data_IF_639359235109
#
_entry.id   IF_639359235109
#
_cell.length_a   1.000
_cell.length_b   1.000
_cell.length_c   1.000
_cell.angle_alpha   90.00
_cell.angle_beta   90.00
_cell.angle_gamma   90.00
#
_symmetry.space_group_name_H-M   'P 1'
#
loop_
_entity.id
_entity.type
_entity.pdbx_description
1 polymer ?
#
# COMPACT_ATOMS: atom_id res chain seq x y z
N UNK A 1 -27.85 0.44 -21.86
CA UNK A 1 -27.68 -0.17 -21.44
C UNK A 1 -28.20 -0.45 -20.21
N UNK A 2 -29.42 -1.66 -19.93
CA UNK A 2 -30.77 -1.63 -19.00
C UNK A 2 -29.94 -1.38 -17.56
N UNK A 3 -30.26 -1.11 -16.83
CA UNK A 3 -29.72 -1.19 -15.59
C UNK A 3 -30.20 -2.39 -14.84
N UNK A 4 -29.23 -3.24 -14.87
CA UNK A 4 -28.89 -4.90 -14.78
C UNK A 4 -28.94 -5.32 -12.71
N UNK A 5 -30.08 -5.02 -11.70
CA UNK A 5 -30.15 -4.88 -10.69
C UNK A 5 -29.42 -5.71 -9.72
N UNK A 6 -29.40 -6.88 -10.36
CA UNK A 6 -28.62 -8.27 -9.68
C UNK A 6 -27.07 -7.83 -9.76
N UNK A 7 -26.59 -7.38 -10.98
CA UNK A 7 -24.87 -6.56 -10.84
C UNK A 7 -25.01 -5.70 -10.29
N UNK A 8 -25.82 -4.68 -9.85
CA UNK A 8 -25.86 -3.57 -9.11
C UNK A 8 -25.45 -3.76 -7.40
N UNK A 9 -26.84 -5.10 -6.85
CA UNK A 9 -26.99 -5.60 -5.75
C UNK A 9 -25.39 -6.27 -4.92
N UNK A 10 -24.93 -6.96 -6.30
CA UNK A 10 -23.52 -7.70 -5.68
C UNK A 10 -22.30 -7.10 -5.89
N UNK A 11 -22.48 -5.80 -6.96
CA UNK A 11 -21.37 -4.75 -6.53
C UNK A 11 -21.62 -4.32 -5.31
N UNK A 12 -22.70 -3.35 -4.95
CA UNK A 12 -23.26 -2.68 -3.74
C UNK A 12 -22.64 -3.81 -2.68
N UNK A 13 -23.02 -4.65 -2.43
CA UNK A 13 -22.66 -6.01 -1.13
C UNK A 13 -21.48 -5.96 -1.09
N UNK A 14 -20.96 -6.12 -2.03
CA UNK A 14 -19.37 -6.33 -1.64
C UNK A 14 -18.43 -4.78 -1.12
N UNK A 15 -19.03 -3.81 -1.67
CA UNK A 15 -18.42 -2.55 -1.63
C UNK A 15 -18.60 -2.37 -0.43
N UNK A 16 -19.88 -2.66 0.26
CA UNK A 16 -20.36 -2.52 1.40
C UNK A 16 -19.22 -3.82 2.54
N UNK A 17 -19.78 -4.15 2.24
CA UNK A 17 -18.66 -5.52 3.02
C UNK A 17 -17.09 -5.29 2.92
N UNK A 18 -16.20 -4.33 2.04
CA UNK A 18 -15.21 -4.41 1.89
C UNK A 18 -14.88 -2.90 2.62
N UNK A 19 -15.86 -2.05 2.78
CA UNK A 19 -16.05 -0.75 3.09
C UNK A 19 -15.97 -1.27 4.84
N UNK A 20 -16.64 -1.91 5.41
CA UNK A 20 -17.07 -2.87 6.72
C UNK A 20 -15.77 -3.32 6.92
N UNK A 21 -15.09 -4.26 6.64
CA UNK A 21 -13.97 -4.89 6.75
C UNK A 21 -12.65 -4.11 6.87
N UNK A 22 -12.56 -3.09 5.80
CA UNK A 22 -11.33 -2.00 6.22
C UNK A 22 -11.64 -1.34 7.32
N UNK A 23 -12.92 -0.60 7.15
CA UNK A 23 -13.12 0.43 8.62
C UNK A 23 -13.03 -0.18 9.86
N UNK A 24 -13.16 -1.67 9.86
CA UNK A 24 -12.74 -2.29 11.01
C UNK A 24 -11.31 -2.69 11.21
N UNK A 25 -11.14 -2.97 10.26
CA UNK A 25 -9.64 -2.86 10.58
C UNK A 25 -8.63 -1.82 11.08
N UNK A 26 -9.14 -0.37 10.47
CA UNK A 26 -8.53 0.73 10.30
C UNK A 26 -8.74 1.13 12.24
N UNK A 27 -10.13 1.14 13.09
CA UNK A 27 -10.66 1.88 13.63
C UNK A 27 -10.52 1.13 15.54
N UNK A 28 -10.83 -0.24 14.83
CA UNK A 28 -10.54 -0.86 16.45
C UNK A 28 -9.83 -0.86 16.97
N UNK A 29 -8.34 -1.65 16.77
CA UNK A 29 -7.47 -1.83 17.83
C UNK A 29 -5.84 -1.76 16.55
N UNK A 30 -4.74 -1.49 17.38
CA UNK A 30 -3.49 -1.98 16.72
C UNK A 30 -2.90 -3.00 16.20
N UNK A 31 -4.27 -4.33 16.36
CA UNK A 31 -3.88 -5.49 16.21
C UNK A 31 -4.80 -6.00 14.52
N UNK A 32 -6.18 -4.99 14.45
CA UNK A 32 -6.57 -5.00 13.26
C UNK A 32 -6.12 -4.05 12.37
N UNK A 33 -5.34 -3.68 12.46
CA UNK A 33 -4.86 -2.75 11.31
C UNK A 33 -3.38 -3.33 10.99
N UNK A 34 -2.80 -4.23 11.95
CA UNK A 34 -2.00 -4.76 11.77
C UNK A 34 -2.08 -6.18 10.98
N UNK A 35 -3.62 -6.91 11.35
CA UNK A 35 -3.84 -8.17 10.71
C UNK A 35 -4.44 -7.72 9.11
N UNK A 36 -4.83 -6.68 8.88
CA UNK A 36 -5.72 -5.95 7.48
C UNK A 36 -4.39 -5.37 7.00
N UNK A 37 -3.28 -4.76 6.86
CA UNK A 37 -2.08 -4.95 6.14
C UNK A 37 -1.28 -5.58 5.76
N UNK A 38 -1.48 -6.89 7.20
CA UNK A 38 -0.78 -8.38 6.56
C UNK A 38 -1.26 -8.91 5.31
N UNK A 39 -2.85 -8.78 5.29
CA UNK A 39 -3.54 -9.79 4.09
C UNK A 39 -3.24 -8.63 3.12
N UNK A 40 -3.30 -7.51 2.58
CA UNK A 40 -3.25 -6.75 2.02
C UNK A 40 -1.63 -6.65 1.35
N UNK A 41 -0.75 -6.73 2.72
CA UNK A 41 0.32 -7.03 1.80
C UNK A 41 1.09 -8.24 0.80
N UNK A 42 0.30 -9.80 1.45
CA UNK A 42 0.31 -11.08 0.61
C UNK A 42 -0.24 -10.94 -0.47
N UNK A 43 -1.72 -9.80 -0.51
CA UNK A 43 -2.93 -10.08 -2.06
C UNK A 43 -1.60 -9.16 -2.73
N UNK A 44 -1.10 -7.66 -2.38
CA UNK A 44 -0.03 -7.40 -3.23
C UNK A 44 0.60 -7.59 -3.83
N UNK A 45 1.81 -8.44 -3.08
CA UNK A 45 2.81 -9.32 -3.14
C UNK A 45 2.64 -10.63 -4.71
N UNK A 46 1.50 -10.81 -4.27
CA UNK A 46 0.62 -12.18 -5.60
C UNK A 46 0.76 -11.73 -6.68
N UNK A 47 -0.22 -10.54 -6.44
CA UNK A 47 -0.26 -9.14 -7.70
C UNK A 47 1.31 -8.93 -8.28
N UNK A 48 1.85 -8.66 -7.84
CA UNK A 48 3.04 -7.84 -8.06
C UNK A 48 3.98 -9.00 -8.79
N UNK A 49 4.03 -10.25 -8.07
CA UNK A 49 5.04 -11.44 -9.22
C UNK A 49 4.22 -11.30 -10.15
N UNK A 50 3.16 -11.86 -9.94
CA UNK A 50 2.34 -12.08 -11.79
C UNK A 50 2.73 -10.99 -12.53
N UNK A 51 2.64 -9.86 -12.22
CA UNK A 51 3.04 -8.70 -12.94
C UNK A 51 4.20 -8.78 -13.35
N UNK A 52 5.19 -8.88 -12.98
CA UNK A 52 6.90 -9.37 -13.04
C UNK A 52 6.87 -10.18 -14.11
N UNK A 53 5.91 -11.66 -14.09
CA UNK A 53 6.10 -12.38 -14.80
C UNK A 53 5.66 -12.67 -16.13
N UNK A 54 4.78 -11.62 -16.42
CA UNK A 54 3.87 -11.06 -17.60
C UNK A 54 4.79 -9.99 -18.27
N UNK A 55 6.22 -9.71 -17.80
CA UNK A 55 7.18 -8.93 -18.63
C UNK A 55 8.87 -9.70 -18.32
N UNK A 56 8.98 -10.72 -17.29
CA UNK A 56 10.31 -11.21 -17.05
C UNK A 56 9.95 -12.77 -17.00
N UNK A 57 9.95 -13.85 -18.33
CA UNK A 57 9.33 -14.92 -18.16
C UNK A 57 10.27 -15.89 -17.24
N UNK A 58 11.67 -15.57 -17.01
CA UNK A 58 12.10 -16.62 -16.22
C UNK A 58 11.88 -16.08 -14.79
N UNK A 59 11.09 -15.06 -14.57
CA UNK A 59 10.73 -15.11 -13.11
C UNK A 59 9.55 -16.07 -12.78
N UNK A 60 9.22 -16.70 -13.95
CA UNK A 60 7.91 -17.63 -13.98
C UNK A 60 8.33 -18.86 -13.03
N UNK A 61 9.42 -19.09 -13.31
CA UNK A 61 10.61 -20.26 -13.12
C UNK A 61 11.57 -19.94 -11.93
N UNK A 62 10.95 -19.00 -11.25
CA UNK A 62 11.76 -19.02 -9.84
C UNK A 62 11.26 -20.12 -8.90
N UNK A 63 12.16 -20.64 -8.21
CA UNK A 63 12.30 -21.57 -6.83
C UNK A 63 10.78 -21.14 -6.05
N UNK A 64 10.07 -22.14 -5.24
CA UNK A 64 8.98 -21.88 -4.93
C UNK A 64 9.70 -21.06 -3.07
N UNK A 65 10.90 -21.59 -3.04
CA UNK A 65 11.31 -20.83 -1.93
C UNK A 65 11.81 -19.49 -2.06
N UNK A 66 12.59 -18.85 -2.97
CA UNK A 66 12.53 -17.51 -3.37
C UNK A 66 11.01 -16.93 -3.36
N UNK A 67 10.42 -17.21 -3.82
CA UNK A 67 8.71 -16.68 -4.36
C UNK A 67 8.38 -16.77 -2.96
N UNK A 68 7.52 -17.66 -2.17
CA UNK A 68 7.37 -17.35 -0.81
C UNK A 68 7.99 -16.79 0.07
N UNK A 69 9.61 -17.29 0.46
CA UNK A 69 10.38 -16.49 1.12
C UNK A 69 10.86 -15.09 0.77
N UNK A 70 10.34 -14.57 -0.34
CA UNK A 70 10.70 -12.62 -0.04
C UNK A 70 9.20 -12.17 -0.08
N UNK A 71 7.83 -12.52 -0.10
CA UNK A 71 6.90 -12.56 1.07
C UNK A 71 7.23 -12.55 2.19
N UNK A 72 7.46 -13.24 2.82
CA UNK A 72 7.99 -14.02 4.41
C UNK A 72 8.51 -12.41 4.87
N UNK A 73 9.75 -12.70 4.40
CA UNK A 73 10.78 -11.45 4.82
C UNK A 73 10.76 -10.03 4.54
N UNK A 74 9.26 -10.15 3.50
CA UNK A 74 8.82 -8.90 4.03
C UNK A 74 7.82 -8.31 4.64
N UNK A 75 6.86 -9.62 4.88
CA UNK A 75 6.43 -9.48 6.10
C UNK A 75 6.99 -9.47 7.45
N UNK A 76 8.50 -9.85 7.51
CA UNK A 76 9.25 -9.41 8.82
C UNK A 76 9.25 -7.96 8.50
N UNK A 77 9.68 -7.86 7.29
CA UNK A 77 9.40 -6.10 7.82
C UNK A 77 9.02 -5.41 8.24
N UNK A 78 7.69 -5.70 8.10
CA UNK A 78 6.26 -5.46 8.75
C UNK A 78 6.27 -5.30 10.15
N UNK A 79 6.69 -6.58 10.62
CA UNK A 79 6.62 -6.67 12.26
C UNK A 79 7.93 -5.92 12.49
N UNK A 80 8.84 -5.30 12.33
CA UNK A 80 9.80 -4.38 12.30
C UNK A 80 9.09 -2.77 12.71
N UNK A 81 8.44 -2.69 11.97
CA UNK A 81 8.03 -1.47 12.27
C UNK A 81 6.52 -0.98 13.20
N UNK A 82 6.51 -2.32 13.87
CA UNK A 82 4.65 -2.54 14.85
C UNK A 82 5.83 -1.85 15.96
N UNK A 83 6.56 -1.07 16.44
CA UNK A 83 7.30 -0.80 17.52
C UNK A 83 6.97 -1.53 18.34
N UNK A 84 6.94 -1.10 20.13
CA UNK A 84 6.75 -1.62 21.36
C UNK A 84 4.89 -2.13 21.60
N UNK A 85 4.40 -1.52 21.02
CA UNK A 85 2.81 -1.79 20.75
C UNK A 85 2.38 -3.68 20.84
N UNK A 86 2.60 -3.97 20.42
CA UNK A 86 2.67 -4.86 19.52
C UNK A 86 3.78 -6.43 19.93
N UNK A 87 3.08 -6.98 21.06
CA UNK A 87 3.97 -8.56 21.84
C UNK A 87 2.78 -9.57 22.11
N UNK A 88 3.63 -10.51 21.46
CA UNK A 88 3.07 -11.79 21.95
C UNK A 88 3.89 -12.84 23.52
N UNK A 89 3.15 -12.75 24.56
CA UNK A 89 3.82 -13.03 25.61
C UNK A 89 4.60 -12.15 25.93
N UNK A 90 6.09 -12.96 25.98
CA UNK A 90 7.30 -12.13 26.04
C UNK A 90 8.06 -11.30 24.86
N UNK A 91 7.38 -12.01 23.65
CA UNK A 91 8.37 -11.58 22.47
C UNK A 91 7.77 -11.05 21.87
N UNK A 92 8.31 -9.26 21.57
CA UNK A 92 8.17 -8.51 20.72
C UNK A 92 8.23 -8.64 19.48
N UNK A 93 7.03 -8.17 18.50
CA UNK A 93 7.06 -7.98 17.38
C UNK A 93 8.00 -7.40 16.61
N UNK A 94 8.34 -6.29 17.31
CA UNK A 94 9.74 -5.67 16.47
C UNK A 94 10.84 -6.43 16.39
N UNK A 95 10.84 -7.09 17.33
CA UNK A 95 12.62 -7.59 17.50
C UNK A 95 12.34 -9.22 16.70
N UNK A 96 11.54 -9.81 16.31
CA UNK A 96 11.22 -11.17 15.76
C UNK A 96 11.32 -10.45 14.60
N UNK A 97 10.41 -9.67 14.29
CA UNK A 97 10.73 -8.66 12.71
C UNK A 97 12.02 -8.46 12.34
N UNK A 98 12.88 -8.16 13.21
CA UNK A 98 13.94 -7.84 13.01
C UNK A 98 15.20 -8.56 12.89
N UNK A 99 14.89 -9.84 13.97
CA UNK A 99 16.10 -11.10 13.99
C UNK A 99 15.35 -11.79 12.64
N UNK A 100 14.17 -12.21 12.17
CA UNK A 100 13.64 -13.09 10.57
C UNK A 100 13.95 -12.12 9.69
N UNK A 101 13.92 -10.68 10.02
CA UNK A 101 13.80 -10.06 8.35
C UNK A 101 15.46 -10.00 8.56
N UNK A 102 16.85 -9.96 9.09
CA UNK A 102 17.99 -10.12 9.05
C UNK A 102 17.98 -11.35 8.26
N UNK A 103 17.64 -12.60 9.37
CA UNK A 103 17.96 -14.05 8.39
C UNK A 103 17.21 -13.98 7.15
N UNK A 104 16.48 -13.84 6.46
CA UNK A 104 15.64 -13.67 5.48
C UNK A 104 16.32 -13.22 4.44
N UNK A 105 17.10 -11.90 4.74
CA UNK A 105 18.11 -11.10 3.55
C UNK A 105 19.37 -12.12 3.43
N UNK A 106 19.59 -12.94 4.22
CA UNK A 106 20.63 -13.38 4.34
C UNK A 106 20.58 -14.75 3.50
N UNK A 107 19.39 -15.58 4.34
CA UNK A 107 19.10 -16.88 3.81
C UNK A 107 18.79 -16.81 2.27
N UNK A 108 17.80 -16.05 1.88
CA UNK A 108 16.81 -16.38 0.92
C UNK A 108 18.16 -16.25 -0.28
N UNK A 109 18.92 -15.06 -0.29
CA UNK A 109 19.84 -15.21 -1.33
C UNK A 109 20.81 -16.54 -1.34
N UNK A 110 21.26 -16.56 0.13
CA UNK A 110 21.91 -18.27 -0.61
C UNK A 110 21.44 -19.04 -0.93
N UNK A 111 20.06 -19.89 -0.12
CA UNK A 111 19.38 -20.49 -1.32
C UNK A 111 19.23 -20.88 -2.62
N UNK A 112 18.62 -19.21 -3.10
CA UNK A 112 18.78 -19.18 -4.45
C UNK A 112 19.96 -19.43 -4.93
N UNK A 113 21.17 -19.00 -4.53
CA UNK A 113 22.74 -18.90 -4.95
C UNK A 113 22.51 -20.40 -5.11
N UNK A 114 22.48 -21.50 -4.16
CA UNK A 114 22.30 -23.00 -4.39
C UNK A 114 21.87 -23.77 -4.82
N UNK A 115 20.58 -23.47 -5.34
CA UNK A 115 19.35 -24.01 -5.96
C UNK A 115 18.87 -23.89 -7.51
N UNK A 116 19.33 -22.72 -7.34
CA UNK A 116 19.07 -21.75 -8.98
C UNK A 116 20.12 -22.69 -9.82
N UNK A 117 19.68 -22.71 -10.94
CA UNK A 117 20.59 -23.30 -12.00
C UNK A 117 21.46 -22.19 -12.98
N UNK A 118 20.96 -21.20 -12.74
CA UNK A 118 21.14 -19.83 -12.79
C UNK A 118 20.81 -18.80 -12.61
N UNK A 119 21.64 -18.09 -11.53
CA UNK A 119 21.33 -16.98 -11.04
C UNK A 119 21.47 -15.58 -11.62
N UNK A 120 19.87 -15.25 -11.94
CA UNK A 120 19.46 -13.97 -12.61
C UNK A 120 19.34 -13.05 -11.87
N UNK A 121 20.82 -12.19 -11.73
CA UNK A 121 20.69 -11.05 -10.93
C UNK A 121 19.27 -10.05 -11.19
N UNK A 122 18.39 -10.20 -12.44
CA UNK A 122 17.12 -9.49 -12.71
C UNK A 122 16.36 -9.73 -12.06
N UNK A 123 15.90 -11.36 -11.22
CA UNK A 123 15.09 -11.83 -10.64
C UNK A 123 15.55 -11.29 -9.21
N UNK A 124 16.43 -10.90 -8.82
CA UNK A 124 16.66 -10.40 -7.18
C UNK A 124 16.24 -9.42 -7.44
N UNK A 125 16.69 -8.42 -8.52
CA UNK A 125 16.21 -6.98 -8.28
C UNK A 125 14.81 -6.68 -8.56
N UNK A 126 14.25 -7.68 -9.38
CA UNK A 126 12.48 -7.44 -8.98
C UNK A 126 11.73 -7.64 -7.76
N UNK A 127 12.79 -8.43 -6.85
CA UNK A 127 12.18 -8.93 -5.45
C UNK A 127 12.50 -8.23 -4.67
N UNK A 128 13.75 -7.55 -4.94
CA UNK A 128 14.18 -6.40 -4.07
C UNK A 128 13.60 -4.81 -4.45
N UNK A 129 12.79 -4.73 -5.57
CA UNK A 129 12.19 -3.79 -5.94
C UNK A 129 10.53 -3.63 -5.50
N UNK A 130 10.53 -5.02 -5.00
CA UNK A 130 8.58 -5.43 -4.49
C UNK A 130 8.75 -5.05 -3.19
N UNK A 131 10.05 -5.71 -2.33
CA UNK A 131 10.14 -5.41 -1.01
C UNK A 131 10.09 -3.55 -0.68
N UNK A 132 11.31 -2.94 -1.68
CA UNK A 132 10.82 -1.60 -1.08
C UNK A 132 9.67 -0.94 -1.57
N UNK A 133 9.07 -1.99 -2.42
CA UNK A 133 7.71 -0.98 -3.25
C UNK A 133 6.62 -1.49 -2.11
N UNK A 134 6.65 -2.50 -1.72
CA UNK A 134 4.95 -3.05 -1.16
C UNK A 134 5.47 -3.32 0.23
N UNK A 135 6.49 -3.51 1.03
CA UNK A 135 7.02 -4.47 2.03
C UNK A 135 7.25 -2.96 3.16
N UNK A 136 8.46 -2.42 2.46
CA UNK A 136 8.53 -0.89 3.04
C UNK A 136 7.52 -0.05 2.83
N UNK A 137 7.14 0.09 2.03
CA UNK A 137 5.98 1.16 1.63
C UNK A 137 4.75 1.13 3.09
N UNK A 138 4.24 -0.13 3.13
CA UNK A 138 2.80 -1.05 4.26
C UNK A 138 4.05 -0.77 5.41
N UNK A 139 5.17 -1.17 5.80
CA UNK A 139 6.28 -1.33 7.32
C UNK A 139 6.32 0.35 7.37
N UNK A 140 6.11 0.99 6.28
CA UNK A 140 6.44 2.71 7.24
C UNK A 140 4.88 2.97 7.66
N UNK A 141 3.95 2.84 6.89
CA UNK A 141 2.25 2.85 7.23
C UNK A 141 2.41 2.13 8.92
N UNK A 142 2.49 1.14 8.89
CA UNK A 142 2.28 0.19 10.00
C UNK A 142 3.46 0.87 11.25
N UNK A 143 4.60 1.56 10.56
CA UNK A 143 5.34 2.75 11.37
C UNK A 143 5.18 3.98 11.98
N UNK A 144 3.81 4.53 11.20
CA UNK A 144 3.51 5.90 10.85
C UNK A 144 2.35 5.26 12.54
N UNK A 145 1.35 4.60 12.12
CA UNK A 145 0.16 3.64 13.22
C UNK A 145 0.78 3.88 14.87
N UNK A 146 1.91 3.05 14.55
CA UNK A 146 2.49 2.60 16.13
C UNK A 146 3.61 3.67 16.62
N UNK A 147 3.78 4.88 16.06
CA UNK A 147 4.88 5.89 15.98
C UNK A 147 5.87 5.60 16.23
N UNK A 148 6.48 4.90 15.30
CA UNK A 148 7.85 3.74 15.44
C UNK A 148 8.93 5.39 15.68
N UNK A 149 9.60 4.94 16.65
CA UNK A 149 11.16 5.45 16.55
C UNK A 149 10.85 7.06 17.65
N UNK A 150 9.52 7.10 18.08
CA UNK A 150 9.38 7.98 18.40
C UNK A 150 8.70 8.09 20.11
N UNK A 151 8.82 8.80 21.17
CA UNK A 151 8.62 8.51 22.56
C UNK A 151 7.29 8.45 22.50
N UNK A 152 6.39 7.48 23.02
CA UNK A 152 4.87 7.25 22.61
C UNK A 152 4.18 8.17 24.26
N UNK A 153 5.28 8.32 25.27
CA UNK A 153 4.58 9.15 26.63
C UNK A 153 4.04 10.52 25.98
N UNK A 154 2.33 10.41 26.67
CA UNK A 154 1.81 11.56 26.05
C UNK A 154 1.23 12.21 25.15
N UNK A 155 1.99 11.04 23.97
CA UNK A 155 1.30 11.88 22.36
C UNK A 155 -0.14 10.77 22.21
N UNK A 156 -1.09 10.13 23.42
CA UNK A 156 -2.44 9.56 22.70
C UNK A 156 -2.19 8.77 21.24
N UNK A 157 -3.42 9.31 20.89
CA UNK A 157 -3.75 8.65 19.72
C UNK A 157 -3.60 9.45 18.31
N UNK A 158 -2.35 9.46 18.65
CA UNK A 158 -1.57 10.48 17.23
C UNK A 158 -1.41 9.70 16.37
N UNK A 159 -0.93 8.26 16.13
CA UNK A 159 -0.44 7.40 15.29
C UNK A 159 -1.32 7.17 14.76
N UNK A 160 -2.66 7.02 15.60
CA UNK A 160 -3.91 6.88 14.74
C UNK A 160 -4.61 7.70 13.79
N UNK A 161 -4.42 8.58 14.05
CA UNK A 161 -5.11 10.30 13.50
C UNK A 161 -4.01 10.36 12.19
N UNK A 162 -3.24 10.24 12.40
CA UNK A 162 -1.77 10.55 11.37
C UNK A 162 -2.41 9.15 9.87
N UNK A 163 -2.44 8.07 10.67
CA UNK A 163 -2.51 7.12 9.78
C UNK A 163 -3.65 6.98 9.41
N UNK A 164 -4.91 7.34 10.04
CA UNK A 164 -5.94 7.17 9.38
C UNK A 164 -6.00 8.89 8.07
N UNK A 165 -5.82 10.24 9.00
CA UNK A 165 -5.36 10.44 7.79
C UNK A 165 -4.53 10.45 6.54
N UNK A 166 -3.72 10.08 6.51
CA UNK A 166 -3.00 9.42 5.28
C UNK A 166 -3.88 8.44 3.83
N UNK A 167 -4.65 7.25 4.90
CA UNK A 167 -5.59 6.71 4.18
C UNK A 167 -6.54 7.61 3.56
N UNK A 168 -7.69 8.21 4.50
CA UNK A 168 -8.35 8.91 3.82
C UNK A 168 -8.10 9.98 2.65
N UNK A 169 -7.09 10.67 2.93
CA UNK A 169 -6.30 11.49 1.90
C UNK A 169 -5.96 10.71 0.89
N UNK A 170 -5.74 9.61 0.47
CA UNK A 170 -5.40 8.93 -0.99
C UNK A 170 -7.61 8.52 -1.52
N UNK A 171 -7.97 8.52 -0.60
CA UNK A 171 -9.29 7.69 -0.77
C UNK A 171 -10.17 9.15 -1.51
N UNK A 172 -10.07 10.00 -0.36
CA UNK A 172 -10.60 11.63 -1.06
C UNK A 172 -10.04 12.06 -2.17
N UNK A 173 -8.85 12.12 -2.28
CA UNK A 173 -8.08 12.38 -3.98
C UNK A 173 -8.27 11.65 -4.93
N UNK A 174 -8.64 10.18 -5.22
CA UNK A 174 -8.66 9.91 -6.14
C UNK A 174 -10.34 9.70 -6.44
N UNK A 175 -10.99 9.69 -5.64
CA UNK A 175 -12.79 10.65 -5.55
C UNK A 175 -12.73 12.11 -6.47
N UNK A 176 -12.33 13.15 -5.75
CA UNK A 176 -12.00 14.37 -6.62
C UNK A 176 -11.41 14.51 -7.58
N UNK A 177 -10.36 13.66 -7.89
CA UNK A 177 -9.67 13.94 -9.03
C UNK A 177 -10.39 13.20 -10.27
N UNK A 178 -11.25 11.73 -10.14
CA UNK A 178 -12.27 11.55 -10.73
C UNK A 178 -13.15 12.35 -11.09
N UNK A 179 -14.21 13.03 -9.84
CA UNK A 179 -15.60 13.92 -9.83
C UNK A 179 -14.80 15.06 -11.01
N UNK A 180 -13.52 15.67 -10.18
CA UNK A 180 -13.21 17.00 -11.47
C UNK A 180 -12.75 16.61 -12.49
N UNK A 181 -11.95 15.56 -12.67
CA UNK A 181 -11.63 15.21 -13.68
C UNK A 181 -12.79 15.06 -15.12
N UNK A 182 -14.08 14.43 -14.54
CA UNK A 182 -15.01 14.42 -15.25
C UNK A 182 -16.20 15.44 -15.87
N UNK A 183 -15.98 16.52 -15.00
CA UNK A 183 -16.32 17.50 -15.65
C UNK A 183 -15.96 18.52 -16.26
N UNK A 184 -14.75 18.71 -15.56
CA UNK A 184 -13.97 19.54 -16.46
C UNK A 184 -12.69 19.00 -17.09
N UNK A 185 -12.03 17.68 -17.21
CA UNK A 185 -11.17 17.55 -18.03
C UNK A 185 -10.87 17.37 -19.17
N UNK A 186 -9.96 18.09 -19.61
CA UNK A 186 -9.53 18.56 -20.88
C UNK A 186 -8.18 17.82 -21.55
N UNK A 187 -7.40 18.07 -20.55
CA UNK A 187 -5.71 17.70 -21.06
C UNK A 187 -5.13 16.45 -20.33
N UNK A 188 -4.72 15.23 -20.92
CA UNK A 188 -4.28 14.28 -20.63
C UNK A 188 -3.42 14.08 -19.44
N UNK A 189 -3.26 13.69 -18.76
CA UNK A 189 -2.19 13.45 -17.90
C UNK A 189 -0.63 12.93 -18.36
N UNK A 190 -0.73 11.78 -18.86
CA UNK A 190 -0.12 11.04 -18.69
C UNK A 190 -0.17 9.52 -20.22
N UNK A 191 0.72 9.91 -20.84
CA UNK A 191 0.55 8.53 -22.48
C UNK A 191 0.55 7.42 -21.52
N UNK A 192 0.62 7.20 -20.88
CA UNK A 192 0.33 5.91 -19.87
C UNK A 192 -1.07 5.72 -19.36
N UNK A 193 -1.89 6.75 -18.89
CA UNK A 193 -2.77 6.65 -18.39
C UNK A 193 -3.79 7.55 -18.95
N UNK A 194 -3.91 7.57 -20.23
CA UNK A 194 -4.84 8.98 -21.10
C UNK A 194 -5.95 9.33 -20.33
N UNK A 195 -6.95 8.48 -19.25
CA UNK A 195 -7.81 8.69 -19.13
C UNK A 195 -7.74 9.89 -17.95
N UNK A 196 -6.77 10.05 -16.76
CA UNK A 196 -6.62 10.75 -16.07
C UNK A 196 -6.01 12.17 -17.03
N UNK A 197 -6.55 13.30 -16.56
CA UNK A 197 -6.60 14.93 -16.73
C UNK A 197 -5.93 15.47 -15.72
N UNK A 198 -4.96 16.70 -16.31
CA UNK A 198 -4.35 18.04 -15.54
C UNK A 198 -5.72 18.33 -14.52
N UNK A 199 -6.32 18.72 -15.07
CA UNK A 199 -7.45 19.72 -14.42
C UNK A 199 -7.88 18.49 -13.53
N UNK A 200 -8.45 17.63 -13.09
CA UNK A 200 -9.05 16.16 -12.72
C UNK A 200 -7.59 15.81 -11.66
N UNK A 201 -6.55 15.86 -12.10
CA UNK A 201 -5.41 15.88 -10.48
C UNK A 201 -5.28 16.87 -9.74
N UNK A 202 -4.90 17.73 -10.22
CA UNK A 202 -4.75 19.41 -9.92
C UNK A 202 -6.32 19.70 -8.80
N UNK A 203 -7.00 19.40 -9.41
CA UNK A 203 -8.72 19.97 -8.20
C UNK A 203 -8.77 18.43 -7.56
N UNK A 204 -8.29 17.74 -7.71
CA UNK A 204 -8.52 16.48 -6.45
C UNK A 204 -7.38 16.90 -5.43
N UNK A 205 -6.31 17.09 -5.69
CA UNK A 205 -5.57 17.30 -4.91
C UNK A 205 -6.04 18.70 -4.14
N UNK A 206 -6.39 19.54 -4.84
CA UNK A 206 -6.59 21.17 -3.69
C UNK A 206 -8.01 20.62 -2.89
N UNK A 207 -8.80 19.55 -3.81
CA UNK A 207 -10.24 19.41 -2.68
C UNK A 207 -10.03 18.60 -1.77
N UNK A 208 -9.06 17.75 -1.73
CA UNK A 208 -8.83 16.75 -0.89
C UNK A 208 -7.51 17.24 0.23
N UNK A 209 -6.60 18.41 0.05
CA UNK A 209 -6.58 19.05 1.03
C UNK A 209 -7.04 20.04 1.84
N UNK A 210 -8.12 20.29 1.50
CA UNK A 210 -8.94 21.43 1.94
C UNK A 210 -9.55 20.60 2.72
N UNK A 211 -10.73 19.27 2.23
CA UNK A 211 -11.26 18.63 2.88
C UNK A 211 -10.54 17.51 3.88
N UNK A 212 -9.49 17.69 4.01
CA UNK A 212 -8.79 17.14 5.25
C UNK A 212 -8.59 17.89 5.75
N UNK A 213 -8.19 18.87 5.55
CA UNK A 213 -7.56 20.22 6.94
C UNK A 213 -8.63 19.86 7.51
N UNK A 214 -9.54 20.13 7.51
CA UNK A 214 -10.94 19.93 8.29
C UNK A 214 -11.37 18.94 8.97
N UNK A 215 -11.06 17.65 7.79
CA UNK A 215 -11.64 16.65 8.80
C UNK A 215 -10.56 16.00 9.86
N UNK A 216 -9.06 16.26 9.46
CA UNK A 216 -8.11 15.91 10.17
C UNK A 216 -8.17 16.64 11.69
N UNK A 217 -8.68 18.07 11.51
CA UNK A 217 -8.77 18.45 12.60
C UNK A 217 -9.93 17.93 13.53
N UNK A 218 -10.63 17.89 12.94
CA UNK A 218 -12.04 16.98 13.86
C UNK A 218 -11.59 15.54 14.48
N UNK A 219 -10.35 15.10 13.80
CA UNK A 219 -9.79 13.78 14.35
C UNK A 219 -8.69 14.22 15.20
N UNK A 220 -8.60 14.91 15.73
CA UNK A 220 -7.37 15.74 16.66
C UNK A 220 -5.84 15.93 16.19
N UNK A 221 -6.00 16.40 15.19
CA UNK A 221 -4.37 17.07 14.18
C UNK A 221 -4.67 18.70 13.96
N UNK A 222 -4.15 19.25 13.68
CA UNK A 222 -3.71 20.66 13.59
C UNK A 222 -3.91 20.87 12.18
N UNK A 223 -5.11 21.80 11.72
CA UNK A 223 -5.23 21.97 10.25
C UNK A 223 -4.26 22.07 9.24
N UNK A 224 -2.93 22.42 9.67
CA UNK A 224 -1.66 22.80 9.33
C UNK A 224 -1.27 21.34 8.52
N UNK A 225 -0.99 20.35 9.89
CA UNK A 225 -0.47 19.10 10.06
C UNK A 225 -1.39 18.03 9.12
N UNK A 226 -2.35 18.26 9.07
CA UNK A 226 -3.82 17.31 8.30
C UNK A 226 -3.54 17.65 6.53
N UNK A 227 -3.49 19.50 6.47
CA UNK A 227 -2.81 19.96 5.11
C UNK A 227 -2.26 19.05 4.48
N UNK A 228 -0.76 19.40 4.96
CA UNK A 228 0.79 18.78 4.99
C UNK A 228 0.44 17.29 4.21
N UNK A 229 -0.06 16.25 4.95
CA UNK A 229 0.01 15.08 5.10
C UNK A 229 -1.11 14.78 3.72
N UNK A 230 -2.36 15.21 3.46
CA UNK A 230 -3.20 15.09 2.51
C UNK A 230 -2.19 15.67 1.44
N UNK A 231 -1.52 16.90 1.12
CA UNK A 231 -1.10 17.42 0.46
C UNK A 231 0.07 16.22 -0.58
N UNK A 232 0.81 15.98 0.28
CA UNK A 232 2.02 14.69 0.34
C UNK A 232 1.55 13.45 -0.33
N UNK A 233 0.29 13.40 0.44
CA UNK A 233 -0.27 11.70 -0.13
C UNK A 233 -0.92 12.42 -2.04
N UNK A 234 -1.59 13.25 -1.86
CA UNK A 234 -2.20 13.77 -3.22
C UNK A 234 -1.04 13.45 -4.46
N UNK A 235 0.34 13.85 -4.12
CA UNK A 235 1.31 14.00 -4.94
C UNK A 235 1.64 12.44 -5.31
N UNK A 236 1.94 12.07 -3.78
CA UNK A 236 2.74 10.58 -4.04
C UNK A 236 1.63 9.25 -3.88
N UNK A 237 0.72 9.57 -3.88
CA UNK A 237 -0.36 8.81 -4.40
C UNK A 237 -0.15 8.68 -5.71
N UNK A 238 -0.88 10.08 -6.93
CA UNK A 238 -0.74 9.85 -7.91
C UNK A 238 0.78 9.78 -8.95
N UNK A 239 1.65 9.66 -7.99
CA UNK A 239 2.90 9.15 -8.71
C UNK A 239 2.98 7.42 -8.60
N UNK A 240 2.77 7.36 -7.47
CA UNK A 240 2.37 5.39 -7.26
C UNK A 240 1.46 4.61 -8.13
N UNK A 241 0.25 6.04 -8.54
CA UNK A 241 -0.80 5.07 -9.25
C UNK A 241 -0.03 5.13 -10.73
N UNK A 242 0.32 6.62 -11.07
CA UNK A 242 1.47 6.30 -12.72
C UNK A 242 2.51 5.00 -12.73
N UNK A 243 3.33 4.36 -11.46
CA UNK A 243 4.12 3.73 -11.27
C UNK A 243 3.41 2.09 -11.50
N UNK A 244 2.49 1.96 -10.68
CA UNK A 244 1.85 0.64 -11.38
C UNK A 244 1.16 0.56 -12.67
N UNK A 245 0.52 2.13 -13.00
CA UNK A 245 -0.49 1.35 -14.60
C UNK A 245 1.06 1.28 -15.51
N UNK A 246 1.77 2.12 -15.06
CA UNK A 246 3.62 1.00 -16.07
C UNK A 246 4.01 -0.01 -15.91
N UNK A 247 3.23 -0.55 -14.84
CA UNK A 247 4.18 -2.32 -14.87
C UNK A 247 3.20 -2.93 -15.37
N UNK A 248 1.91 -2.68 -15.12
CA UNK A 248 0.44 -2.96 -15.74
C UNK A 248 0.96 -3.15 -17.15
N UNK A 249 1.26 -1.85 -18.02
CA UNK A 249 1.29 -1.69 -19.47
C UNK A 249 2.92 -2.50 -20.15
N UNK A 250 4.25 -2.81 -18.67
CA UNK A 250 5.00 -3.56 -19.44
C UNK A 250 4.86 -5.30 -19.11
N UNK A 251 3.84 -5.49 -18.66
CA UNK A 251 3.30 -6.73 -18.22
C UNK A 251 2.07 -6.77 -19.00
N UNK A 252 1.92 -6.28 -20.42
CA UNK A 252 0.67 -6.30 -21.34
C UNK A 252 -0.67 -6.59 -20.65
N UNK A 253 -0.82 -6.21 -19.81
CA UNK A 253 -2.59 -6.42 -18.86
C UNK A 253 -2.71 -4.97 -18.41
N UNK A 254 -4.01 -4.79 -18.08
CA UNK A 254 -4.26 -3.29 -17.78
C UNK A 254 -4.76 -3.61 -16.68
N UNK A 255 -5.52 -4.75 -15.97
CA UNK A 255 -5.76 -4.92 -13.99
C UNK A 255 -4.26 -5.82 -13.69
N UNK A 256 -4.40 -5.20 -12.32
CA UNK A 256 -3.21 -6.38 -11.95
C UNK A 256 -3.64 -7.84 -11.33
N UNK A 257 -4.72 -7.81 -10.89
CA UNK A 257 -5.92 -8.95 -10.81
C UNK A 257 -7.13 -8.78 -10.90
N UNK A 258 -7.76 -9.97 -10.71
CA UNK A 258 -9.01 -10.09 -10.96
C UNK A 258 -9.61 -10.55 -9.60
#
# INVERSE_FOLDING_TARGET
MAFNVQTFKTRALTAIIFVAVMMVGLLWNTWSFFVLFSIVHFGAWREYQKLVEGFNPDYKNIIPFHRYGIMIGGWCLLLYFTNQELAIGSIRLTEAGLWLGLASMVIIPLVVIFESKSMLIKNMSYSLFGLLYISLALGLLIGIRTLYGVPTEGKGELGKYVGLTLVFSIWINDTMAYIVGSFIGKTPFSKISPKKTWEGTSGGAILCVIAMAFIGHALGLSYVDAAWIAGIAAVTGTIGDLFESKLKRMAGVKDSGS
#
